data_IF_369658539187
#
_entry.id   IF_369658539187
#
_cell.length_a   1.000
_cell.length_b   1.000
_cell.length_c   1.000
_cell.angle_alpha   90.00
_cell.angle_beta   90.00
_cell.angle_gamma   90.00
#
_symmetry.space_group_name_H-M   'P 1'
#
loop_
_entity.id
_entity.type
_entity.pdbx_description
1 polymer ?
#
# COMPACT_ATOMS: atom_id res chain seq x y z
N UNK A 1 -13.83 -13.42 11.52
CA UNK A 1 -13.13 -12.85 11.34
C UNK A 1 -12.61 -12.72 9.58
N UNK A 2 -12.31 -11.57 9.02
CA UNK A 2 -12.31 -11.20 7.82
C UNK A 2 -10.81 -11.69 7.20
N UNK A 3 -10.34 -12.62 6.31
CA UNK A 3 -9.27 -13.40 5.20
C UNK A 3 -8.62 -12.49 5.24
N UNK A 4 -9.21 -11.31 4.08
CA UNK A 4 -7.96 -10.25 3.64
C UNK A 4 -7.56 -9.26 4.52
N UNK A 5 -8.07 -9.33 5.56
CA UNK A 5 -7.56 -8.48 6.41
C UNK A 5 -6.48 -9.30 7.38
N UNK A 6 -6.49 -10.48 7.68
CA UNK A 6 -5.30 -11.32 8.24
C UNK A 6 -4.14 -11.50 7.15
N UNK A 7 -4.56 -11.81 5.91
CA UNK A 7 -3.62 -11.39 4.56
C UNK A 7 -2.91 -10.49 4.45
N UNK A 8 -3.27 -9.26 4.63
CA UNK A 8 -3.25 -7.54 4.90
C UNK A 8 -1.65 -7.56 5.67
N UNK A 9 -1.99 -8.11 7.04
CA UNK A 9 -1.24 -7.82 7.68
C UNK A 9 -0.21 -8.87 7.74
N UNK A 10 0.17 -9.66 7.04
CA UNK A 10 0.66 -10.80 6.87
C UNK A 10 1.27 -10.18 5.75
N UNK A 11 0.90 -9.61 4.91
CA UNK A 11 1.68 -8.91 3.82
C UNK A 11 2.42 -7.97 3.55
N UNK A 12 2.17 -7.35 4.76
CA UNK A 12 2.47 -5.61 5.37
C UNK A 12 3.80 -5.83 6.58
N UNK A 13 3.67 -7.11 6.84
CA UNK A 13 5.02 -7.80 7.60
C UNK A 13 6.32 -7.80 6.58
N UNK A 14 5.70 -8.61 5.08
CA UNK A 14 7.10 -9.00 4.13
C UNK A 14 7.52 -7.77 3.38
N UNK A 15 6.64 -6.68 3.90
CA UNK A 15 7.38 -5.57 2.60
C UNK A 15 8.22 -5.25 3.67
N UNK A 16 9.44 -4.98 2.97
CA UNK A 16 10.84 -4.18 2.58
C UNK A 16 10.73 -2.82 2.88
N UNK A 17 10.13 -2.28 4.45
CA UNK A 17 9.64 -0.82 4.46
C UNK A 17 10.93 0.03 4.41
N UNK A 18 11.89 -0.43 5.06
CA UNK A 18 13.12 0.54 4.40
C UNK A 18 13.85 0.44 3.25
N UNK A 19 13.47 -0.35 2.39
CA UNK A 19 14.22 -0.42 0.98
C UNK A 19 12.91 0.72 0.30
N UNK A 20 11.79 0.19 0.32
CA UNK A 20 10.43 1.07 -0.15
C UNK A 20 10.87 2.68 0.38
N UNK A 21 10.99 2.91 1.97
CA UNK A 21 11.50 4.08 1.95
C UNK A 21 12.82 4.68 1.13
N UNK A 22 13.83 4.20 0.85
CA UNK A 22 14.51 4.66 -0.32
C UNK A 22 14.45 4.99 -1.75
N UNK A 23 13.99 4.06 -2.15
CA UNK A 23 12.86 3.95 -3.24
C UNK A 23 11.95 5.52 -3.56
N UNK A 24 10.96 5.85 -2.74
CA UNK A 24 10.91 6.60 -2.61
C UNK A 24 11.39 7.63 -3.02
N UNK A 25 12.51 8.02 -1.73
CA UNK A 25 13.32 9.35 -1.43
C UNK A 25 13.92 9.55 -2.98
N UNK A 26 13.89 8.15 -3.51
CA UNK A 26 15.17 8.47 -5.01
C UNK A 26 14.23 8.91 -6.02
N UNK A 27 12.85 8.67 -6.07
CA UNK A 27 12.13 9.64 -6.88
C UNK A 27 11.30 10.67 -6.60
N UNK A 28 11.91 10.91 -5.06
CA UNK A 28 10.70 12.29 -4.63
C UNK A 28 9.74 12.07 -4.85
N UNK A 29 8.69 10.50 -4.42
CA UNK A 29 7.57 10.44 -4.53
C UNK A 29 6.68 11.28 -3.75
N UNK A 30 7.58 11.85 -2.18
CA UNK A 30 6.83 12.31 -1.34
C UNK A 30 7.18 13.78 -1.45
N UNK A 31 7.46 14.11 -2.27
CA UNK A 31 7.77 15.45 -2.44
C UNK A 31 6.55 16.04 -2.70
N UNK A 32 5.94 17.02 -2.03
CA UNK A 32 4.99 17.99 -2.06
C UNK A 32 3.33 17.47 -1.08
N UNK A 33 4.19 16.17 -0.94
CA UNK A 33 2.71 15.31 -0.52
C UNK A 33 2.25 15.45 0.60
N UNK A 34 0.83 15.80 1.07
CA UNK A 34 0.27 16.28 2.54
C UNK A 34 -0.34 15.33 3.07
N UNK A 35 -1.45 14.47 2.50
CA UNK A 35 -2.19 13.50 2.76
C UNK A 35 -1.70 12.27 3.11
N UNK A 36 -1.53 11.77 1.48
CA UNK A 36 -1.31 10.32 0.91
C UNK A 36 -0.26 10.52 0.62
N UNK A 37 1.01 9.99 1.60
CA UNK A 37 1.95 9.46 1.03
C UNK A 37 2.46 7.92 0.23
N UNK A 38 3.93 7.95 -0.56
CA UNK A 38 3.82 6.91 -1.07
C UNK A 38 3.13 5.05 -0.55
N UNK A 39 4.03 5.20 0.92
CA UNK A 39 3.89 4.00 1.31
C UNK A 39 2.49 3.89 1.90
N UNK A 40 1.63 5.19 2.52
CA UNK A 40 0.29 4.52 2.53
C UNK A 40 -0.67 4.56 1.35
N UNK A 41 -0.45 5.29 0.21
CA UNK A 41 -1.04 4.49 -0.90
C UNK A 41 -0.88 3.15 -1.13
N UNK A 42 0.19 2.66 -1.00
CA UNK A 42 0.28 1.24 -0.91
C UNK A 42 -0.39 0.34 -0.52
N UNK A 43 -0.72 0.98 1.14
CA UNK A 43 -1.55 0.12 2.09
C UNK A 43 -2.60 0.34 1.56
N UNK A 44 -2.98 1.15 1.24
CA UNK A 44 -4.64 1.17 0.42
C UNK A 44 -4.65 0.22 -0.47
N UNK A 45 -3.92 0.21 -1.41
CA UNK A 45 -3.96 -0.79 -2.89
C UNK A 45 -4.00 -1.71 -2.57
N UNK A 46 -2.94 -2.42 -1.81
CA UNK A 46 -2.79 -3.96 -1.14
C UNK A 46 -3.63 -4.27 -0.55
N UNK A 47 -4.61 -3.68 0.66
CA UNK A 47 -5.83 -3.72 1.27
C UNK A 47 -6.82 -3.66 -0.10
N UNK A 48 -7.07 -2.96 -0.43
CA UNK A 48 -7.84 -3.15 -1.69
C UNK A 48 -8.43 -4.36 -1.96
N UNK A 49 -6.91 -4.46 -2.75
CA UNK A 49 -6.70 -5.89 -3.50
C UNK A 49 -7.22 -6.98 -3.03
N UNK A 50 -6.77 -6.84 -1.34
CA UNK A 50 -6.85 -8.51 -0.54
C UNK A 50 -8.21 -8.61 -0.19
N UNK A 51 -9.34 -7.53 -0.23
CA UNK A 51 -10.65 -7.66 0.49
C UNK A 51 -11.48 -7.39 -0.65
N UNK A 52 -11.43 -7.36 -2.00
CA UNK A 52 -11.67 -7.64 -3.22
C UNK A 52 -12.38 -6.80 -3.70
N UNK A 53 -11.81 -5.37 -3.29
CA UNK A 53 -12.63 -3.68 -3.49
C UNK A 53 -12.19 -2.93 -5.44
N UNK A 54 -13.66 -3.27 -5.70
CA UNK A 54 -13.23 -3.05 -7.21
C UNK A 54 -13.25 -1.56 -7.82
N UNK A 55 -13.92 -0.65 -7.22
CA UNK A 55 -14.11 0.42 -7.28
C UNK A 55 -13.41 2.02 -6.37
N UNK A 56 -13.33 2.88 -6.52
CA UNK A 56 -12.72 4.00 -5.73
C UNK A 56 -13.65 3.95 -4.72
N UNK A 57 -14.76 4.24 -5.21
CA UNK A 57 -16.20 4.04 -3.99
C UNK A 57 -16.26 3.35 -2.75
N UNK A 58 -16.27 2.12 -3.36
CA UNK A 58 -15.66 0.68 -2.03
C UNK A 58 -14.63 0.80 -1.50
N UNK A 59 -13.61 1.54 -2.22
CA UNK A 59 -12.38 1.18 -1.36
C UNK A 59 -12.64 2.08 -0.41
N UNK A 60 -12.87 3.93 -0.65
CA UNK A 60 -13.36 4.63 0.41
C UNK A 60 -14.17 4.04 1.72
N UNK A 61 -15.20 3.52 1.32
CA UNK A 61 -16.29 2.79 2.27
C UNK A 61 -15.67 1.72 3.12
N UNK A 62 -14.88 1.09 2.97
CA UNK A 62 -14.32 0.09 3.21
C UNK A 62 -12.88 0.17 4.06
N UNK A 63 -12.51 1.38 3.40
CA UNK A 63 -11.29 1.52 4.49
C UNK A 63 -11.99 2.38 5.92
N UNK A 64 -12.98 3.64 5.62
CA UNK A 64 -13.97 3.76 6.59
C UNK A 64 -14.46 3.22 7.65
N UNK A 65 -15.17 2.02 7.07
CA UNK A 65 -15.34 1.04 7.90
C UNK A 65 -14.23 0.31 8.77
N UNK A 66 -13.02 0.36 8.09
CA UNK A 66 -11.97 -0.76 9.25
C UNK A 66 -11.13 0.33 9.72
N UNK A 67 -11.79 2.08 10.00
CA UNK A 67 -10.71 2.85 10.40
C UNK A 67 -9.44 2.66 11.55
N UNK A 68 -9.91 2.12 12.82
CA UNK A 68 -9.44 1.59 13.92
C UNK A 68 -8.34 0.46 13.67
N UNK A 69 -8.54 -0.33 13.11
CA UNK A 69 -8.00 -1.54 12.51
C UNK A 69 -6.89 -0.98 11.61
N UNK A 70 -7.00 -0.07 10.75
CA UNK A 70 -6.04 0.15 9.68
C UNK A 70 -4.73 0.85 10.61
N UNK A 71 -5.33 1.50 11.05
CA UNK A 71 -5.09 2.94 12.31
C UNK A 71 -3.49 2.03 12.74
N UNK A 72 -3.67 1.31 13.49
CA UNK A 72 -3.04 0.70 14.19
C UNK A 72 -1.86 -0.28 13.13
N UNK A 73 -2.11 -0.58 11.93
CA UNK A 73 -1.15 -1.19 11.05
C UNK A 73 -0.38 -0.04 10.14
N UNK A 74 -0.88 1.31 10.45
CA UNK A 74 0.55 2.53 10.18
C UNK A 74 -0.48 3.46 9.42
N UNK A 75 -1.91 3.03 8.60
CA UNK A 75 -2.75 3.92 8.05
C UNK A 75 -3.49 4.83 9.05
N UNK A 76 -2.95 5.97 9.34
CA UNK A 76 -3.41 7.13 10.40
C UNK A 76 -5.12 7.59 9.63
N UNK A 77 -5.68 7.97 8.97
CA UNK A 77 -6.48 8.20 8.35
C UNK A 77 -7.14 7.91 6.76
N UNK A 78 -7.84 7.20 6.92
CA UNK A 78 -8.86 6.71 5.23
C UNK A 78 -8.95 7.89 4.43
N UNK A 79 -7.82 7.82 3.71
CA UNK A 79 -8.06 8.77 2.30
C UNK A 79 -9.66 9.15 1.75
N UNK A 80 -9.69 9.99 1.04
CA UNK A 80 -10.69 10.52 0.57
C UNK A 80 -11.11 9.78 -1.14
N UNK A 81 -11.83 9.69 -1.58
CA UNK A 81 -11.97 9.18 -2.93
C UNK A 81 -11.25 9.47 -3.74
N UNK A 82 -11.69 11.18 -3.76
CA UNK A 82 -10.56 12.40 -4.45
C UNK A 82 -9.53 12.46 -4.40
N UNK A 83 -8.58 12.11 -3.33
CA UNK A 83 -7.48 11.82 -3.11
C UNK A 83 -7.00 10.90 -3.40
N UNK A 84 -7.52 9.77 -3.44
CA UNK A 84 -6.83 8.36 -3.98
C UNK A 84 -6.76 8.72 -5.55
N UNK A 85 -7.79 9.40 -6.24
CA UNK A 85 -7.94 9.56 -7.79
C UNK A 85 -6.67 10.18 -8.24
N UNK A 86 -6.53 11.22 -7.12
CA UNK A 86 -5.27 12.06 -7.78
C UNK A 86 -3.92 11.74 -7.47
N UNK A 87 -3.94 10.93 -6.86
CA UNK A 87 -2.38 10.30 -6.12
C UNK A 87 -2.00 9.32 -7.18
N UNK A 88 -3.37 8.63 -7.36
CA UNK A 88 -3.05 7.58 -8.96
C UNK A 88 -2.48 8.14 -9.67
N UNK A 89 -3.20 9.41 -9.79
CA UNK A 89 -2.62 10.20 -11.37
C UNK A 89 -1.14 10.34 -11.53
N UNK A 90 -0.74 10.91 -10.57
CA UNK A 90 0.04 11.81 -10.49
C UNK A 90 1.74 11.32 -9.82
N UNK A 91 1.12 10.11 -8.84
CA UNK A 91 2.03 9.04 -8.54
C UNK A 91 3.28 8.63 -9.04
N UNK A 92 4.39 8.59 -9.06
CA UNK A 92 5.73 8.38 -10.10
C UNK A 92 5.23 6.45 -9.74
N UNK A 93 4.79 5.65 -10.72
CA UNK A 93 4.79 4.31 -11.49
C UNK A 93 6.09 3.93 -11.31
N UNK A 94 6.95 4.03 -11.38
CA UNK A 94 8.76 3.32 -10.99
C UNK A 94 9.00 3.31 -9.52
N UNK A 95 7.94 3.76 -8.73
CA UNK A 95 8.67 3.44 -7.39
C UNK A 95 7.41 2.41 -6.95
N UNK A 96 6.74 1.88 -7.48
CA UNK A 96 5.66 0.42 -7.05
C UNK A 96 6.31 -0.53 -7.99
N UNK A 97 6.90 0.03 -9.00
CA UNK A 97 7.71 -1.28 -9.95
C UNK A 97 8.79 -1.69 -9.61
N UNK A 98 9.68 -0.79 -8.98
CA UNK A 98 10.88 -0.82 -7.99
C UNK A 98 10.47 -1.88 -6.59
N UNK A 99 9.25 -1.35 -6.21
CA UNK A 99 9.07 -2.22 -5.00
C UNK A 99 8.76 -3.56 -5.35
N UNK A 100 8.00 -4.03 -6.70
CA UNK A 100 7.70 -5.18 -7.22
C UNK A 100 8.52 -5.98 -7.30
N UNK A 101 9.61 -5.84 -8.31
CA UNK A 101 10.55 -6.20 -8.68
C UNK A 101 11.22 -6.88 -7.13
N UNK A 102 11.60 -5.74 -5.97
CA UNK A 102 12.23 -6.52 -5.19
C UNK A 102 11.47 -6.93 -4.33
N UNK A 103 10.28 -7.41 -4.38
CA UNK A 103 8.82 -8.46 -3.66
C UNK A 103 9.29 -9.72 -4.24
N UNK A 104 9.46 -9.58 -5.68
CA UNK A 104 9.36 -11.04 -6.73
C UNK A 104 11.05 -11.43 -6.36
N UNK A 105 11.74 -11.02 -6.38
CA UNK A 105 13.05 -11.21 -5.85
C UNK A 105 13.50 -12.28 -4.52
N UNK A 106 12.55 -11.27 -3.72
CA UNK A 106 12.46 -12.10 -2.38
C UNK A 106 11.81 -13.24 -2.38
N UNK A 107 10.65 -13.26 -3.07
CA UNK A 107 9.80 -14.00 -2.99
C UNK A 107 10.87 -15.42 -3.77
N UNK A 108 11.08 -15.22 -4.49
CA UNK A 108 12.05 -16.27 -5.59
C UNK A 108 13.42 -16.80 -4.08
N UNK A 109 14.06 -16.11 -3.67
CA UNK A 109 15.03 -16.57 -3.25
C UNK A 109 14.37 -17.15 -1.55
N UNK A 110 13.08 -17.12 -0.88
CA UNK A 110 12.71 -17.78 -0.39
C UNK A 110 12.03 -19.61 -0.69
N UNK A 111 12.05 -19.06 -2.05
CA UNK A 111 11.56 -20.71 -2.87
C UNK A 111 12.72 -21.39 -2.75
N UNK A 112 13.84 -20.88 -3.32
CA UNK A 112 15.30 -21.34 -2.95
C UNK A 112 15.54 -22.09 -1.96
N UNK A 113 15.37 -21.68 -0.60
CA UNK A 113 15.88 -22.41 0.24
C UNK A 113 14.47 -23.05 0.80
N UNK A 114 13.35 -23.45 0.36
CA UNK A 114 12.68 -24.74 0.44
C UNK A 114 12.66 -25.82 0.56
#
# INVERSE_FOLDING_TARGET
MNVGKTLFAQVMEFVPWKTFGRIIARHKGDCGVRTLNCADLFRVLAFSQLTWRESLRDIEACLAANQTKLFHMGLAQPPARSTLADALNIRDWRIYQALALRLISRAQIGRAHV
#
